data_IF_349257945177
#
_entry.id   IF_349257945177
#
_cell.length_a   1.000
_cell.length_b   1.000
_cell.length_c   1.000
_cell.angle_alpha   90.00
_cell.angle_beta   90.00
_cell.angle_gamma   90.00
#
_symmetry.space_group_name_H-M   'P 1'
#
loop_
_entity.id
_entity.type
_entity.pdbx_description
1 polymer ?
#
# COMPACT_ATOMS: atom_id res chain seq x y z
N UNK A 1 17.13 72.96 2.93
CA UNK A 1 15.25 72.60 2.75
C UNK A 1 14.96 72.08 1.10
N UNK A 2 14.69 71.26 0.82
CA UNK A 2 14.31 70.86 -0.63
C UNK A 2 13.84 69.22 -0.53
N UNK A 3 12.48 69.33 -0.51
CA UNK A 3 11.88 68.60 -1.80
C UNK A 3 11.87 67.06 -1.54
N UNK A 4 10.93 66.46 -1.11
CA UNK A 4 10.63 64.61 -1.39
C UNK A 4 10.72 64.67 -3.03
N UNK A 5 11.29 62.91 -3.52
CA UNK A 5 10.38 62.41 -4.34
C UNK A 5 9.97 61.23 -4.26
N UNK A 6 9.17 60.77 -4.55
CA UNK A 6 7.77 59.48 -4.77
C UNK A 6 8.41 58.70 -5.71
N UNK A 7 8.24 57.46 -5.75
CA UNK A 7 8.17 56.47 -6.70
C UNK A 7 8.85 55.38 -6.95
N UNK A 8 8.73 54.01 -6.44
CA UNK A 8 8.61 52.50 -7.42
C UNK A 8 10.25 52.19 -7.78
N UNK A 9 9.69 50.76 -7.34
CA UNK A 9 10.16 49.61 -8.02
C UNK A 9 11.47 48.98 -7.35
N UNK A 10 11.55 47.51 -7.01
CA UNK A 10 10.84 46.58 -7.18
C UNK A 10 11.44 45.43 -6.09
N UNK A 11 10.52 45.01 -5.38
CA UNK A 11 10.87 43.95 -4.70
C UNK A 11 10.58 42.74 -5.59
N UNK A 12 12.09 42.42 -5.59
CA UNK A 12 12.09 41.19 -6.30
C UNK A 12 11.79 39.72 -4.59
N UNK A 13 10.86 39.83 -4.50
CA UNK A 13 9.89 38.80 -3.84
C UNK A 13 10.49 37.49 -4.23
N UNK A 14 11.91 36.68 -4.27
CA UNK A 14 12.21 35.26 -4.99
C UNK A 14 11.09 34.48 -3.51
N UNK A 15 9.64 34.25 -4.34
CA UNK A 15 8.66 33.40 -3.60
C UNK A 15 9.34 32.05 -3.99
N UNK A 16 10.66 31.68 -3.42
CA UNK A 16 11.04 29.85 -3.09
C UNK A 16 9.86 29.41 -2.46
N UNK A 17 8.14 29.16 -3.85
CA UNK A 17 7.65 28.11 -3.04
C UNK A 17 8.53 26.84 -3.08
N UNK A 18 8.93 26.65 -1.48
CA UNK A 18 9.69 25.41 -0.91
C UNK A 18 8.15 24.36 -1.05
N UNK A 19 7.85 23.86 -1.72
CA UNK A 19 6.73 22.29 -1.56
C UNK A 19 8.09 21.61 -1.35
N UNK A 20 8.64 21.49 0.13
CA UNK A 20 8.97 20.44 0.84
C UNK A 20 7.97 19.46 0.88
N UNK A 21 8.45 18.26 -0.73
CA UNK A 21 7.56 16.81 -0.60
C UNK A 21 7.76 16.38 1.08
N UNK A 22 7.02 15.57 1.45
CA UNK A 22 7.29 14.41 2.61
C UNK A 22 8.21 14.08 2.68
N UNK A 23 9.25 14.71 3.52
CA UNK A 23 10.69 14.18 4.00
C UNK A 23 10.61 12.56 4.45
N UNK A 24 10.31 12.23 4.65
CA UNK A 24 9.72 10.67 4.90
C UNK A 24 8.51 9.97 4.68
N UNK A 25 8.91 8.37 3.90
CA UNK A 25 7.76 7.67 3.18
C UNK A 25 6.86 7.67 4.66
N UNK A 26 6.87 8.27 5.93
CA UNK A 26 6.08 8.02 6.83
C UNK A 26 4.82 9.03 7.25
N UNK A 27 5.60 10.12 7.21
CA UNK A 27 5.08 12.22 6.66
C UNK A 27 3.93 11.62 5.46
N UNK A 28 4.42 11.14 4.19
CA UNK A 28 3.85 11.07 3.53
C UNK A 28 2.56 9.92 3.56
N UNK A 29 2.28 8.94 4.35
CA UNK A 29 1.66 8.00 4.80
C UNK A 29 0.53 8.56 5.09
N UNK A 30 1.19 9.38 6.47
CA UNK A 30 -0.11 9.81 7.54
C UNK A 30 -0.82 10.96 6.96
N UNK A 31 -0.36 11.69 5.67
CA UNK A 31 -1.16 12.86 4.94
C UNK A 31 -1.74 11.51 3.85
N UNK A 32 -1.30 10.80 3.12
CA UNK A 32 -2.46 10.26 2.31
C UNK A 32 -3.49 9.79 3.06
N UNK A 33 -3.40 9.06 4.62
CA UNK A 33 -4.64 8.30 5.30
C UNK A 33 -5.01 9.43 6.03
N UNK A 34 -4.98 10.71 6.08
CA UNK A 34 -5.79 12.09 6.06
C UNK A 34 -6.93 11.72 4.76
N UNK A 35 -6.36 12.27 4.02
CA UNK A 35 -6.73 12.26 2.75
C UNK A 35 -7.74 10.85 2.30
N UNK A 36 -7.35 10.26 2.65
CA UNK A 36 -8.56 9.02 2.39
C UNK A 36 -9.25 8.87 3.92
N UNK A 37 -9.57 9.66 4.57
CA UNK A 37 -10.55 9.60 5.62
C UNK A 37 -11.28 10.89 5.03
N UNK A 38 -11.00 11.43 4.08
CA UNK A 38 -11.38 12.89 3.29
C UNK A 38 -12.65 12.37 2.38
N UNK A 39 -12.04 11.39 1.26
CA UNK A 39 -12.27 10.71 0.43
C UNK A 39 -13.98 9.87 1.30
N UNK A 40 -13.30 8.83 2.27
CA UNK A 40 -14.30 8.33 3.12
C UNK A 40 -15.71 9.26 3.52
N UNK A 41 -15.24 10.24 3.85
CA UNK A 41 -16.68 11.34 4.23
C UNK A 41 -17.35 11.08 2.81
N UNK A 42 -16.77 12.20 1.78
CA UNK A 42 -17.20 12.29 0.87
C UNK A 42 -18.13 11.21 0.36
N UNK A 43 -17.62 10.10 -0.10
CA UNK A 43 -18.50 8.51 -0.47
C UNK A 43 -19.75 8.77 0.32
N UNK A 44 -19.72 8.65 1.45
CA UNK A 44 -20.87 8.50 2.50
C UNK A 44 -21.65 9.54 2.12
N UNK A 45 -21.19 10.63 2.11
CA UNK A 45 -22.10 11.70 1.87
C UNK A 45 -23.10 11.76 0.72
N UNK A 46 -22.16 11.06 -0.13
CA UNK A 46 -22.73 11.02 -1.55
C UNK A 46 -23.83 9.28 -1.40
N UNK A 47 -23.23 8.66 -0.89
CA UNK A 47 -23.83 7.37 -1.01
C UNK A 47 -25.46 7.39 -0.21
N UNK A 48 -25.82 8.75 0.38
CA UNK A 48 -26.79 9.11 1.12
C UNK A 48 -27.81 10.17 -0.21
N UNK A 49 -27.68 10.30 -0.59
CA UNK A 49 -28.21 11.70 -1.55
C UNK A 49 -28.33 11.28 -3.01
N UNK A 50 -27.53 10.13 -3.98
CA UNK A 50 -27.40 10.15 -4.86
C UNK A 50 -28.38 9.37 -5.91
N UNK A 51 -29.12 9.51 -7.08
CA UNK A 51 -29.38 9.18 -8.44
C UNK A 51 -27.84 8.74 -9.39
N UNK A 52 -28.21 7.59 -9.73
CA UNK A 52 -26.57 7.13 -10.43
C UNK A 52 -26.12 7.98 -11.23
N UNK A 53 -25.96 9.00 -11.82
CA UNK A 53 -25.30 9.64 -12.35
C UNK A 53 -24.20 10.48 -11.85
N UNK A 54 -24.34 10.62 -11.27
CA UNK A 54 -23.64 11.62 -9.95
C UNK A 54 -22.12 10.95 -9.39
N UNK A 55 -22.38 9.87 -9.33
CA UNK A 55 -21.81 8.76 -8.51
C UNK A 55 -20.20 7.75 -9.26
N UNK A 56 -19.91 8.50 -10.69
CA UNK A 56 -18.78 8.36 -10.88
C UNK A 56 -17.34 9.12 -10.99
N UNK A 57 -17.30 10.22 -10.65
CA UNK A 57 -16.73 11.30 -10.33
C UNK A 57 -15.90 10.95 -8.86
N UNK A 58 -16.73 11.00 -8.20
CA UNK A 58 -16.24 10.42 -7.23
C UNK A 58 -15.31 9.07 -6.98
N UNK A 59 -15.90 8.12 -7.69
CA UNK A 59 -14.78 6.71 -7.39
C UNK A 59 -13.96 6.78 -8.22
N UNK A 60 -13.51 7.62 -9.30
CA UNK A 60 -12.01 7.59 -10.29
C UNK A 60 -11.20 8.53 -9.03
N UNK A 61 -11.63 9.30 -8.07
CA UNK A 61 -10.72 10.45 -7.34
C UNK A 61 -10.33 9.31 -6.49
N UNK A 62 -10.89 8.39 -5.74
CA UNK A 62 -10.14 7.36 -5.23
C UNK A 62 -9.27 6.53 -5.75
N UNK A 63 -9.67 6.06 -7.06
CA UNK A 63 -8.74 5.41 -7.77
C UNK A 63 -7.08 5.95 -8.05
N UNK A 64 -7.55 7.05 -7.99
CA UNK A 64 -6.24 8.40 -8.32
C UNK A 64 -5.69 8.54 -6.79
N UNK A 65 -6.26 8.05 -5.89
CA UNK A 65 -5.55 8.72 -5.01
C UNK A 65 -4.97 7.34 -4.62
N UNK A 66 -5.28 6.48 -4.47
CA UNK A 66 -4.52 4.44 -4.17
C UNK A 66 -3.37 4.63 -5.94
N UNK A 67 -3.54 4.93 -6.97
CA UNK A 67 -2.51 4.64 -7.76
C UNK A 67 -1.61 5.98 -7.29
N UNK A 68 -1.87 6.86 -6.97
CA UNK A 68 -0.91 7.71 -6.36
C UNK A 68 0.05 7.09 -5.08
N UNK A 69 -0.47 6.64 -3.80
CA UNK A 69 -0.27 5.86 -3.51
C UNK A 69 1.03 4.58 -3.82
N UNK A 70 0.85 3.82 -4.74
CA UNK A 70 1.46 3.00 -5.06
C UNK A 70 2.81 3.33 -6.52
N UNK A 71 2.82 4.58 -6.92
CA UNK A 71 3.60 5.25 -7.78
C UNK A 71 4.22 5.90 -6.45
N UNK A 72 4.09 6.50 -5.43
CA UNK A 72 5.14 6.74 -4.01
C UNK A 72 5.48 5.85 -3.84
N UNK A 73 4.96 4.60 -3.42
CA UNK A 73 5.67 3.34 -2.63
C UNK A 73 6.88 2.81 -3.68
N UNK A 74 6.72 2.96 -4.95
CA UNK A 74 7.60 2.70 -5.91
C UNK A 74 8.48 3.57 -6.12
N UNK A 75 8.41 4.72 -6.12
CA UNK A 75 9.90 5.53 -6.10
C UNK A 75 10.85 5.39 -5.20
N UNK A 76 9.92 5.39 -3.83
CA UNK A 76 10.77 4.62 -1.89
C UNK A 76 11.40 3.86 -2.24
N UNK A 77 10.67 2.49 -2.91
CA UNK A 77 11.40 1.21 -2.69
C UNK A 77 12.44 1.28 -3.98
N UNK A 78 12.97 2.27 -4.62
CA UNK A 78 14.25 2.82 -5.44
C UNK A 78 15.32 2.76 -4.12
N UNK A 79 15.43 3.99 -3.55
CA UNK A 79 16.10 3.76 -2.49
C UNK A 79 16.04 3.00 -1.28
N UNK A 80 14.68 2.30 -0.73
CA UNK A 80 15.11 1.60 0.37
C UNK A 80 13.18 0.77 0.24
N UNK A 81 14.34 -0.32 -0.17
CA UNK A 81 12.85 -1.60 -0.40
C UNK A 81 13.16 -2.54 0.83
N UNK A 82 13.82 -2.63 2.00
CA UNK A 82 13.89 -3.03 3.22
C UNK A 82 12.65 -2.46 4.05
N UNK A 83 12.91 -1.20 3.94
CA UNK A 83 12.16 -0.46 4.51
C UNK A 83 10.48 -0.27 4.16
N UNK A 84 10.32 -0.46 3.04
CA UNK A 84 8.85 -0.97 2.32
C UNK A 84 8.21 -2.42 2.67
N UNK A 85 9.08 -3.46 2.78
CA UNK A 85 8.76 -4.46 3.24
C UNK A 85 8.57 -4.99 4.80
N UNK A 86 9.27 -4.08 5.38
CA UNK A 86 9.40 -4.21 6.81
C UNK A 86 8.54 -2.27 7.34
N UNK A 87 7.36 -2.14 7.50
CA UNK A 87 7.13 -0.64 7.57
C UNK A 87 6.84 -0.51 8.96
N UNK A 88 7.81 -1.00 10.01
CA UNK A 88 8.16 -0.56 11.31
C UNK A 88 7.83 1.35 11.83
N UNK A 89 7.91 1.79 11.02
CA UNK A 89 7.98 3.56 11.35
C UNK A 89 6.45 3.97 10.95
N UNK A 90 5.65 3.55 9.65
CA UNK A 90 4.25 4.02 10.03
C UNK A 90 3.09 3.26 9.75
N UNK A 91 3.65 1.70 9.51
CA UNK A 91 2.16 0.86 10.25
C UNK A 91 2.78 0.54 11.67
N UNK A 92 1.20 0.05 12.68
CA UNK A 92 1.50 -0.98 13.80
C UNK A 92 1.92 -2.46 13.74
N UNK A 93 2.49 -2.83 14.93
CA UNK A 93 2.78 -4.12 14.93
C UNK A 93 1.89 -5.15 14.59
N UNK A 94 0.73 -4.56 14.83
CA UNK A 94 -0.69 -5.43 14.21
C UNK A 94 -0.74 -5.60 12.43
N UNK A 95 -1.04 -3.95 12.07
CA UNK A 95 -0.57 -4.40 10.80
C UNK A 95 0.43 -5.18 9.75
N UNK A 96 1.34 -4.96 10.68
CA UNK A 96 3.24 -5.77 9.92
C UNK A 96 2.68 -6.96 10.18
N UNK A 97 1.82 -7.67 10.71
CA UNK A 97 1.76 -9.14 11.02
C UNK A 97 1.07 -9.72 9.97
N UNK A 98 0.15 -8.65 9.38
CA UNK A 98 -0.80 -9.57 8.08
C UNK A 98 -0.54 -8.56 6.79
N UNK A 99 1.00 -8.30 6.79
CA UNK A 99 1.53 -8.05 5.26
C UNK A 99 2.24 -9.21 4.43
N UNK A 100 1.66 -9.47 3.53
CA UNK A 100 1.89 -9.85 2.02
C UNK A 100 2.72 -9.01 1.32
N UNK A 101 3.98 -9.50 0.92
CA UNK A 101 4.48 -8.51 0.21
C UNK A 101 4.37 -7.24 0.60
N UNK A 102 4.98 -6.64 1.87
CA UNK A 102 4.85 -5.27 2.40
C UNK A 102 3.44 -4.30 1.66
N UNK A 103 2.33 -5.12 1.92
CA UNK A 103 0.91 -4.75 2.21
C UNK A 103 -0.20 -5.79 2.00
N UNK A 104 -1.44 -5.39 1.73
CA UNK A 104 -2.55 -6.45 1.64
C UNK A 104 -2.60 -7.60 0.78
N UNK A 105 -2.93 -8.56 1.48
CA UNK A 105 -3.06 -9.91 -0.12
C UNK A 105 -4.02 -9.51 -0.57
N UNK A 106 -4.00 -9.12 -2.03
CA UNK A 106 -5.13 -9.08 -3.05
C UNK A 106 -6.08 -10.27 -2.95
N UNK A 107 -6.31 -11.26 -2.53
CA UNK A 107 -7.24 -11.76 -1.91
C UNK A 107 -8.69 -11.32 -0.68
N UNK A 108 -7.73 -10.54 -0.23
CA UNK A 108 -8.78 -9.89 0.69
C UNK A 108 -9.81 -9.20 0.04
N UNK A 109 -9.43 -8.67 -1.02
CA UNK A 109 -10.42 -7.22 -1.56
C UNK A 109 -12.00 -8.44 -2.10
N UNK A 110 -11.96 -9.63 -2.28
CA UNK A 110 -12.94 -10.47 -2.44
C UNK A 110 -13.39 -10.78 -0.96
N UNK A 111 -12.48 -11.30 -0.08
CA UNK A 111 -12.81 -11.76 1.21
C UNK A 111 -14.01 -10.16 1.60
N UNK A 112 -13.91 -8.58 1.63
CA UNK A 112 -14.08 -7.88 1.91
C UNK A 112 -15.75 -7.79 1.05
N UNK A 113 -15.36 -7.88 -0.50
CA UNK A 113 -16.63 -8.11 -0.98
C UNK A 113 -17.75 -8.28 -0.65
N UNK A 114 -17.35 -10.12 -0.28
CA UNK A 114 -18.38 -11.24 -0.07
C UNK A 114 -18.88 -10.95 1.08
N UNK A 115 -18.36 -10.64 2.28
CA UNK A 115 -18.37 -10.30 3.53
C UNK A 115 -19.33 -9.01 3.69
N UNK A 116 -19.06 -7.88 2.87
CA UNK A 116 -19.82 -6.70 3.16
C UNK A 116 -21.46 -6.86 2.15
N UNK A 117 -21.15 -7.55 0.88
CA UNK A 117 -22.29 -8.21 -0.09
C UNK A 117 -23.58 -9.07 1.43
N UNK A 118 -22.81 -9.91 1.67
CA UNK A 118 -23.41 -10.60 2.67
C UNK A 118 -24.20 -9.89 3.64
N UNK A 119 -23.32 -9.22 4.83
CA UNK A 119 -24.38 -8.00 5.38
C UNK A 119 -25.28 -7.37 4.84
N UNK A 120 -25.13 -6.86 3.52
CA UNK A 120 -26.09 -6.02 3.44
C UNK A 120 -27.33 -6.52 2.37
N UNK A 121 -27.53 -7.79 2.15
CA UNK A 121 -28.14 -8.63 1.29
C UNK A 121 -28.78 -9.42 2.79
N UNK A 122 -28.89 -9.47 3.41
CA UNK A 122 -29.00 -9.81 4.77
C UNK A 122 -29.87 -8.52 5.55
N UNK A 123 -29.93 -7.91 5.50
CA UNK A 123 -30.17 -6.10 5.88
C UNK A 123 -31.28 -6.54 5.39
N UNK A 124 -31.59 -6.55 3.77
CA UNK A 124 -32.47 -5.66 2.79
C UNK A 124 -32.85 -6.52 2.38
N UNK A 125 -32.91 -8.60 2.34
CA UNK A 125 -33.31 -9.68 1.72
C UNK A 125 -34.95 -9.35 1.69
N UNK A 126 -36.13 -8.71 2.36
CA UNK A 126 -37.42 -8.30 2.09
C UNK A 126 -37.20 -7.43 1.28
N UNK A 127 -36.23 -6.48 0.67
CA UNK A 127 -36.83 -5.35 -0.04
C UNK A 127 -36.27 -6.37 -1.37
N UNK A 128 -34.90 -7.14 -1.45
CA UNK A 128 -34.94 -7.76 -2.44
C UNK A 128 -35.31 -8.50 -3.53
N UNK A 129 -36.42 -9.12 -2.11
CA UNK A 129 -37.71 -10.20 -2.95
C UNK A 129 -38.59 -9.71 -3.22
N UNK A 130 -38.96 -8.26 -3.05
CA UNK A 130 -39.86 -7.90 -3.32
C UNK A 130 -39.73 -6.13 -4.86
N UNK A 131 -38.02 -6.96 -5.66
CA UNK A 131 -38.03 -6.31 -6.52
C UNK A 131 -37.32 -4.90 -5.86
N UNK A 132 -37.10 -4.59 -4.82
CA UNK A 132 -36.66 -3.21 -4.51
C UNK A 132 -34.99 -3.31 -3.97
N UNK A 133 -34.68 -3.40 -5.08
CA UNK A 133 -32.90 -3.13 -4.87
C UNK A 133 -32.67 -2.11 -4.19
N UNK A 134 -31.68 -1.84 -3.40
CA UNK A 134 -31.16 -0.37 -2.91
C UNK A 134 -29.99 0.59 -4.06
N UNK A 135 -29.35 -1.17 -4.86
CA UNK A 135 -27.98 -0.03 -5.23
C UNK A 135 -26.62 -0.63 -5.00
N UNK A 136 -26.76 -1.40 -4.05
CA UNK A 136 -25.86 -1.63 -3.12
C UNK A 136 -24.99 -3.13 -3.18
N UNK A 137 -24.02 -3.32 -2.43
CA UNK A 137 -23.16 -4.50 -2.58
C UNK A 137 -24.14 -6.06 -2.43
N UNK A 138 -24.92 -5.58 -1.82
CA UNK A 138 -26.46 -7.06 -1.71
C UNK A 138 -27.21 -7.08 -3.32
N UNK A 139 -26.85 -6.26 -4.24
CA UNK A 139 -27.63 -6.35 -4.98
C UNK A 139 -27.10 -6.62 -6.33
N UNK A 140 -25.79 -7.77 -5.90
CA UNK A 140 -24.66 -7.69 -6.83
C UNK A 140 -25.67 -8.72 -8.11
N UNK A 141 -25.63 -8.36 -9.13
CA UNK A 141 -26.24 -9.01 -10.52
C UNK A 141 -25.28 -10.74 -10.63
N UNK A 142 -26.21 -11.79 -10.82
CA UNK A 142 -25.67 -13.17 -11.40
C UNK A 142 -24.37 -13.39 -12.33
N UNK A 143 -24.46 -12.03 -13.38
CA UNK A 143 -23.42 -12.15 -14.02
C UNK A 143 -22.32 -11.16 -13.53
N UNK A 144 -22.21 -10.39 -12.61
CA UNK A 144 -21.53 -9.76 -11.49
C UNK A 144 -21.03 -10.82 -10.95
N UNK A 145 -21.05 -11.58 -10.29
CA UNK A 145 -20.87 -12.81 -9.86
C UNK A 145 -19.62 -13.61 -9.89
N UNK A 146 -20.27 -14.39 -11.58
CA UNK A 146 -19.50 -14.65 -12.59
C UNK A 146 -18.17 -14.47 -12.64
N UNK A 147 -18.22 -12.64 -13.14
CA UNK A 147 -17.04 -11.87 -13.72
C UNK A 147 -16.29 -11.80 -12.53
N UNK A 148 -16.48 -12.00 -11.01
CA UNK A 148 -15.51 -11.78 -9.76
C UNK A 148 -15.22 -12.67 -9.53
N UNK A 149 -16.02 -13.87 -9.39
CA UNK A 149 -15.52 -15.63 -9.47
C UNK A 149 -13.83 -15.87 -10.06
N UNK A 150 -14.49 -15.31 -11.58
CA UNK A 150 -13.46 -15.50 -12.46
C UNK A 150 -12.07 -14.42 -12.43
N UNK A 151 -11.99 -13.63 -11.69
CA UNK A 151 -11.21 -12.80 -11.56
C UNK A 151 -10.23 -13.08 -10.32
N UNK A 152 -11.21 -13.44 -9.26
CA UNK A 152 -10.60 -14.17 -7.92
C UNK A 152 -9.89 -15.18 -8.35
N UNK A 153 -10.18 -16.18 -9.14
CA UNK A 153 -9.48 -17.38 -9.40
C UNK A 153 -8.26 -16.76 -10.09
N UNK A 154 -8.34 -15.69 -11.18
CA UNK A 154 -7.30 -15.35 -11.77
C UNK A 154 -6.31 -14.74 -10.73
N UNK A 155 -6.52 -13.59 -9.95
CA UNK A 155 -6.09 -13.37 -8.46
C UNK A 155 -4.87 -14.57 -7.96
N UNK A 156 -6.09 -15.47 -7.35
CA UNK A 156 -5.27 -16.49 -6.28
C UNK A 156 -4.25 -17.82 -7.60
N UNK A 157 -4.18 -17.89 -8.32
CA UNK A 157 -3.07 -17.93 -9.62
C UNK A 157 -1.92 -17.10 -9.51
N UNK A 158 -2.07 -15.83 -9.70
CA UNK A 158 -1.12 -14.81 -9.46
C UNK A 158 -0.52 -14.58 -8.48
N UNK A 159 -1.02 -14.63 -7.18
CA UNK A 159 -0.56 -14.57 -5.80
C UNK A 159 -0.02 -15.66 -5.64
N UNK A 160 0.15 -16.86 -6.05
CA UNK A 160 0.31 -18.40 -5.38
C UNK A 160 2.03 -18.34 -6.41
N UNK A 161 1.81 -17.63 -7.59
CA UNK A 161 2.89 -17.86 -8.71
C UNK A 161 3.94 -16.60 -7.93
N UNK A 162 3.31 -14.75 -7.37
CA UNK A 162 4.35 -14.07 -6.62
C UNK A 162 4.89 -15.07 -5.57
N UNK A 163 3.90 -15.46 -4.51
CA UNK A 163 4.48 -16.23 -3.01
C UNK A 163 5.78 -17.70 -3.90
N UNK A 164 5.30 -18.68 -4.54
CA UNK A 164 6.15 -19.17 -4.88
C UNK A 164 8.04 -18.62 -5.54
N UNK A 165 7.43 -17.50 -6.22
CA UNK A 165 8.86 -16.40 -6.61
C UNK A 165 9.59 -16.37 -5.31
N UNK A 166 8.74 -15.86 -4.64
CA UNK A 166 9.16 -14.98 -3.52
C UNK A 166 9.77 -15.68 -2.74
N UNK A 167 9.21 -16.87 -1.97
CA UNK A 167 9.81 -17.86 -1.14
C UNK A 167 11.40 -18.81 -1.99
N UNK A 168 11.54 -18.72 -3.25
CA UNK A 168 12.49 -18.78 -4.13
C UNK A 168 13.86 -17.87 -4.30
N UNK A 169 13.85 -16.56 -3.63
CA UNK A 169 14.41 -15.56 -3.58
C UNK A 169 14.77 -15.83 -2.28
N UNK A 170 13.71 -15.89 -1.31
CA UNK A 170 13.95 -16.43 0.36
C UNK A 170 15.24 -16.84 0.52
N UNK A 171 15.19 -18.29 -0.52
CA UNK A 171 15.79 -19.40 -0.31
C UNK A 171 17.27 -19.48 -0.66
N UNK A 172 17.58 -17.89 -1.61
CA UNK A 172 19.20 -17.72 -2.14
C UNK A 172 19.37 -16.79 -0.79
N UNK A 173 18.87 -16.67 0.20
CA UNK A 173 19.64 -16.38 1.60
C UNK A 173 20.98 -17.30 1.85
N UNK A 174 20.56 -18.33 1.79
CA UNK A 174 21.16 -19.18 2.07
C UNK A 174 22.23 -20.45 0.52
N UNK A 175 22.73 -19.54 -0.45
CA UNK A 175 22.96 -20.03 -1.40
C UNK A 175 24.68 -20.34 -1.34
N UNK A 176 25.21 -20.96 -1.73
CA UNK A 176 26.46 -21.29 -1.95
C UNK A 176 27.46 -19.70 -1.93
N UNK A 177 26.86 -18.85 -2.77
CA UNK A 177 28.13 -17.64 -2.89
C UNK A 177 27.81 -17.00 -1.49
N UNK A 178 26.59 -16.89 -0.86
CA UNK A 178 26.41 -16.61 0.58
C UNK A 178 27.00 -16.96 1.59
N UNK A 179 26.89 -18.57 1.39
CA UNK A 179 27.79 -19.42 2.40
C UNK A 179 29.24 -19.01 2.45
N UNK A 180 29.72 -19.01 0.93
CA UNK A 180 31.08 -18.98 0.58
C UNK A 180 31.62 -17.38 1.17
N UNK A 181 30.88 -16.20 1.26
CA UNK A 181 31.10 -15.28 1.53
C UNK A 181 31.23 -15.02 3.29
N UNK A 182 29.87 -15.95 3.49
CA UNK A 182 29.77 -16.23 5.24
C UNK A 182 30.67 -16.52 5.81
N UNK A 183 31.34 -17.92 5.35
CA UNK A 183 32.75 -18.43 5.71
C UNK A 183 34.11 -17.80 5.40
N UNK A 184 34.32 -17.40 4.83
CA UNK A 184 35.27 -16.28 4.69
C UNK A 184 35.54 -14.96 5.70
N UNK A 185 34.32 -13.97 5.45
CA UNK A 185 34.10 -13.22 6.92
C UNK A 185 34.30 -14.22 7.75
N UNK A 186 34.13 -15.11 8.28
CA UNK A 186 34.33 -15.45 9.95
C UNK A 186 35.13 -16.29 9.86
N UNK A 187 36.59 -16.50 8.91
CA UNK A 187 37.59 -17.00 9.12
C UNK A 187 38.16 -15.98 9.07
N UNK A 188 38.15 -14.79 8.70
CA UNK A 188 39.06 -13.54 8.57
C UNK A 188 38.78 -13.17 10.23
N UNK A 189 37.29 -12.81 10.84
CA UNK A 189 37.45 -12.78 12.09
C UNK A 189 38.16 -13.63 13.19
N UNK A 190 38.34 -14.85 12.61
CA UNK A 190 39.11 -15.71 13.72
C UNK A 190 40.30 -15.48 13.63
N UNK A 191 40.72 -15.78 12.56
CA UNK A 191 42.48 -15.39 12.53
C UNK A 191 43.33 -14.77 13.28
N UNK A 192 42.41 -13.56 13.70
CA UNK A 192 43.07 -12.35 14.58
C UNK A 192 43.73 -11.53 13.75
N UNK A 193 44.66 -11.95 12.68
CA UNK A 193 45.79 -11.10 11.89
C UNK A 193 45.49 -9.89 11.30
N UNK A 194 46.47 -9.34 11.98
CA UNK A 194 46.48 -7.68 11.04
C UNK A 194 46.30 -7.66 9.64
N UNK A 195 45.16 -6.89 8.82
CA UNK A 195 44.67 -6.65 7.48
C UNK A 195 46.01 -6.85 6.99
N UNK A 196 45.86 -7.71 5.73
CA UNK A 196 46.57 -7.72 4.69
C UNK A 196 45.78 -6.80 4.19
N UNK A 197 46.12 -5.28 3.77
CA UNK A 197 45.97 -4.28 3.55
C UNK A 197 45.17 -4.31 1.86
N UNK A 198 44.00 -4.21 1.89
CA UNK A 198 43.01 -4.83 0.24
C UNK A 198 42.10 -6.07 0.39
N UNK A 199 42.61 -7.61 0.89
CA UNK A 199 41.53 -8.36 0.66
C UNK A 199 40.53 -8.44 1.95
N UNK A 200 40.33 -7.64 3.32
CA UNK A 200 39.22 -7.54 4.17
C UNK A 200 38.38 -6.36 3.20
N UNK A 201 39.08 -5.51 2.29
CA UNK A 201 38.09 -4.11 1.70
C UNK A 201 37.52 -5.50 0.33
N UNK A 202 37.95 -6.09 -0.27
CA UNK A 202 37.64 -6.84 -1.45
C UNK A 202 36.62 -7.76 -0.71
N UNK A 203 36.36 -8.69 0.16
CA UNK A 203 35.82 -9.59 0.58
C UNK A 203 33.83 -8.76 1.68
N UNK A 204 34.52 -7.52 1.82
CA UNK A 204 33.39 -7.13 2.17
C UNK A 204 32.09 -6.03 1.06
N UNK A 205 33.56 -5.57 -0.25
CA UNK A 205 32.65 -5.55 -1.62
C UNK A 205 32.38 -6.34 -2.15
N UNK A 206 32.22 -7.54 -2.02
CA UNK A 206 31.80 -8.60 -2.73
C UNK A 206 30.37 -9.15 -1.94
N UNK A 207 30.28 -9.04 -0.84
CA UNK A 207 29.44 -8.83 0.35
C UNK A 207 28.03 -7.93 -0.09
N UNK A 208 28.81 -6.34 -0.41
CA UNK A 208 27.63 -5.55 -0.51
C UNK A 208 27.01 -5.82 -1.85
N UNK A 209 27.62 -5.97 -3.32
CA UNK A 209 27.25 -6.47 -4.44
C UNK A 209 26.41 -7.55 -4.32
N UNK A 210 26.44 -8.46 -3.50
CA UNK A 210 25.40 -9.56 -3.18
C UNK A 210 24.54 -9.57 -2.80
N UNK A 211 24.71 -8.28 -1.63
CA UNK A 211 23.12 -8.03 -0.76
C UNK A 211 22.31 -7.12 -1.95
N UNK A 212 22.92 -6.07 -2.31
CA UNK A 212 22.72 -5.81 -3.71
C UNK A 212 21.99 -5.84 -4.58
N UNK A 213 21.95 -7.54 -5.01
CA UNK A 213 21.49 -7.99 -6.13
C UNK A 213 20.36 -8.58 -5.67
N UNK A 214 20.39 -8.76 -4.55
CA UNK A 214 19.20 -9.02 -3.23
C UNK A 214 17.91 -8.85 -3.40
N UNK A 215 18.25 -7.27 -2.52
CA UNK A 215 17.65 -5.92 -2.60
C UNK A 215 16.81 -5.64 -3.98
N UNK A 216 17.66 -6.10 -5.10
CA UNK A 216 16.75 -5.25 -6.75
C UNK A 216 15.82 -6.36 -6.98
N UNK A 217 16.13 -7.86 -6.46
CA UNK A 217 15.03 -8.90 -6.76
C UNK A 217 13.41 -8.61 -5.78
N UNK A 218 14.20 -7.75 -4.74
CA UNK A 218 13.01 -7.65 -3.72
C UNK A 218 12.23 -6.30 -3.57
N UNK A 219 12.81 -5.59 -5.14
CA UNK A 219 12.35 -4.69 -5.83
C UNK A 219 11.01 -4.94 -6.09
N UNK A 220 11.51 -5.87 -7.26
CA UNK A 220 10.84 -5.87 -8.69
C UNK A 220 8.97 -7.33 -7.97
N UNK A 221 9.80 -7.80 -6.87
CA UNK A 221 8.39 -8.59 -5.91
C UNK A 221 7.37 -7.74 -5.48
N UNK A 222 7.83 -6.28 -4.97
CA UNK A 222 7.04 -5.82 -4.34
C UNK A 222 6.72 -4.98 -5.46
N UNK A 223 7.28 -4.63 -6.42
CA UNK A 223 6.51 -3.61 -8.17
C UNK A 223 5.46 -4.98 -8.69
N UNK A 224 5.95 -6.30 -8.53
CA UNK A 224 4.71 -6.84 -8.85
C UNK A 224 3.18 -7.66 -8.15
N UNK A 225 3.65 -7.51 -6.61
CA UNK A 225 2.33 -7.25 -5.55
C UNK A 225 1.62 -6.26 -5.59
N UNK A 226 2.64 -4.57 -5.83
CA UNK A 226 1.60 -3.81 -5.46
C UNK A 226 0.55 -3.36 -6.89
N UNK A 227 1.29 -4.08 -8.17
CA UNK A 227 0.58 -4.01 -9.30
C UNK A 227 -0.65 -4.74 -9.22
N UNK A 228 -0.52 -5.73 -9.12
CA UNK A 228 -1.69 -6.80 -8.57
C UNK A 228 -2.73 -6.41 -8.06
N UNK A 229 -2.43 -5.61 -6.66
CA UNK A 229 -3.13 -5.07 -5.48
C UNK A 229 -4.18 -3.61 -6.44
N UNK A 230 -3.19 -2.64 -6.90
CA UNK A 230 -4.06 -1.72 -8.04
C UNK A 230 -4.96 -2.56 -8.96
N UNK A 231 -4.62 -3.27 -9.55
CA UNK A 231 -4.95 -3.85 -10.70
C UNK A 231 -6.04 -4.66 -10.42
N UNK A 232 -6.57 -5.72 -9.08
CA UNK A 232 -7.51 -6.17 -8.59
C UNK A 232 -8.64 -4.98 -8.05
N UNK A 233 -8.38 -3.80 -7.78
CA UNK A 233 -9.26 -3.09 -7.15
C UNK A 233 -9.47 -2.38 -8.34
N UNK A 234 -9.05 -1.93 -9.43
CA UNK A 234 -9.76 -1.19 -10.40
C UNK A 234 -10.58 -2.44 -11.66
N UNK A 235 -10.22 -3.43 -11.61
CA UNK A 235 -11.38 -4.47 -12.35
C UNK A 235 -12.34 -4.92 -11.33
N UNK A 236 -12.00 -4.88 -9.92
CA UNK A 236 -13.08 -4.89 -9.36
C UNK A 236 -14.29 -3.53 -9.20
N UNK A 237 -13.71 -2.33 -9.31
CA UNK A 237 -14.69 -1.30 -9.51
C UNK A 237 -15.45 -1.12 -10.95
N UNK A 238 -14.75 -1.83 -12.14
CA UNK A 238 -15.17 -2.12 -13.71
C UNK A 238 -15.90 -2.83 -13.86
N UNK A 239 -16.51 -4.00 -12.94
CA UNK A 239 -17.38 -4.85 -12.99
C UNK A 239 -18.49 -4.64 -12.29
N UNK A 240 -18.77 -3.61 -11.49
CA UNK A 240 -19.47 -2.92 -9.90
C UNK A 240 -20.39 -2.12 -11.16
N UNK A 241 -21.57 -1.64 -10.37
CA UNK A 241 -22.26 -0.15 -10.67
C UNK A 241 -21.68 0.68 -10.32
N UNK A 242 -21.83 2.28 -10.44
CA UNK A 242 -21.25 3.21 -9.63
C UNK A 242 -21.79 3.44 -8.14
N UNK A 243 -22.75 2.91 -8.05
CA UNK A 243 -23.31 2.89 -6.57
C UNK A 243 -22.25 1.87 -5.98
N UNK A 244 -22.72 0.51 -6.19
CA UNK A 244 -21.95 -0.24 -5.98
C UNK A 244 -20.70 -0.19 -5.45
N UNK A 245 -20.02 0.10 -6.30
CA UNK A 245 -18.38 0.47 -6.41
C UNK A 245 -18.22 1.24 -5.42
N UNK A 246 -19.06 2.53 -4.77
CA UNK A 246 -18.58 3.71 -3.76
C UNK A 246 -18.59 3.00 -2.36
N UNK A 247 -20.13 1.95 -2.69
CA UNK A 247 -20.09 0.72 -0.98
C UNK A 247 -18.94 0.18 -0.76
N UNK A 248 -18.64 -0.37 -1.97
CA UNK A 248 -16.98 -1.01 -1.91
C UNK A 248 -16.15 -0.25 -1.52
N UNK A 249 -15.85 0.70 -1.94
CA UNK A 249 -14.37 1.66 -1.48
C UNK A 249 -14.91 1.88 -0.23
N UNK A 250 -16.30 2.60 0.71
CA UNK A 250 -16.09 3.00 1.94
C UNK A 250 -16.19 2.00 2.54
N UNK A 251 -16.62 0.85 2.55
CA UNK A 251 -16.43 -0.75 3.12
C UNK A 251 -14.47 -0.82 3.28
N UNK A 252 -13.55 -0.65 2.10
CA UNK A 252 -12.55 -0.82 2.30
C UNK A 252 -11.37 0.16 3.20
N UNK A 253 -12.20 1.44 2.90
CA UNK A 253 -11.38 2.68 3.52
C UNK A 253 -11.90 2.63 4.85
N UNK A 254 -13.14 1.85 5.39
CA UNK A 254 -13.72 2.11 6.95
C UNK A 254 -12.76 0.44 7.49
N UNK A 255 -12.09 0.08 6.74
CA UNK A 255 -11.75 -1.26 7.09
C UNK A 255 -10.33 -1.40 7.41
N UNK A 256 -8.87 -0.14 6.15
CA UNK A 256 -8.08 0.18 6.52
C UNK A 256 -8.21 1.29 7.83
N UNK A 257 -8.95 2.37 7.59
CA UNK A 257 -8.51 2.78 8.60
C UNK A 257 -9.14 2.59 9.86
N UNK A 258 -9.81 1.72 10.46
CA UNK A 258 -9.80 1.26 11.76
C UNK A 258 -9.13 0.52 11.78
N UNK A 259 -8.47 -0.82 11.12
CA UNK A 259 -7.35 -1.53 11.94
C UNK A 259 -6.28 -1.05 11.78
N UNK A 260 -5.60 0.37 11.13
CA UNK A 260 -4.95 1.37 11.31
C UNK A 260 -4.71 1.70 12.72
N UNK A 261 -5.88 2.46 13.44
CA UNK A 261 -6.48 3.19 14.33
C UNK A 261 -6.34 2.28 15.66
N UNK A 262 -6.84 0.94 15.86
CA UNK A 262 -6.99 -0.20 16.81
C UNK A 262 -5.39 -0.85 16.95
N UNK A 263 -4.30 -0.86 15.85
CA UNK A 263 -3.35 -1.11 16.02
C UNK A 263 -2.43 0.01 16.43
N UNK A 264 -2.60 0.70 16.50
CA UNK A 264 -1.36 2.15 17.02
C UNK A 264 -1.88 2.18 18.42
N UNK A 265 -3.37 2.27 18.53
CA UNK A 265 -3.73 2.35 20.31
C UNK A 265 -2.94 0.95 21.08
N UNK A 266 -3.16 -0.49 20.46
CA UNK A 266 -3.13 -1.16 21.07
C UNK A 266 -0.99 -1.31 21.11
N UNK A 267 -0.27 -0.79 20.38
CA UNK A 267 1.02 -0.67 20.28
C UNK A 267 1.12 0.08 22.30
N UNK A 268 0.51 1.50 21.32
CA UNK A 268 0.69 2.78 22.58
C UNK A 268 0.45 2.28 23.78
N UNK A 269 -0.58 1.04 24.58
CA UNK A 269 -0.78 0.56 25.49
C UNK A 269 0.48 -0.55 25.41
N UNK A 270 0.73 -1.11 25.29
CA UNK A 270 1.82 -2.31 25.19
C UNK A 270 2.91 -1.78 25.36
N UNK A 271 3.70 -0.33 25.09
CA UNK A 271 4.65 0.43 25.75
C UNK A 271 4.56 1.32 26.76
N UNK A 272 3.45 1.44 27.57
CA UNK A 272 2.95 2.10 28.49
C UNK A 272 2.87 0.70 29.63
N UNK A 273 2.41 -0.11 29.06
CA UNK A 273 2.76 -1.41 29.89
C UNK A 273 3.88 -1.85 30.15
N UNK A 274 5.24 -1.55 29.64
CA UNK A 274 6.81 -2.10 30.10
C UNK A 274 7.55 -1.02 30.35
N UNK A 275 6.82 0.13 30.52
CA UNK A 275 7.40 1.23 31.47
C UNK A 275 6.74 1.72 33.02
#
# INVERSE_FOLDING_TARGET
MSILPRSSGASTGTKQKSKSGPTTFKTFFECWLVEQNQHLQDLVAISQTSTEEQSWCPVQKVLDHYEHYYKAKAEWSKQDVLAMLSPSSWTSTFEAAFLWIGGWRPTMAFHLLYSKSGIQLENQLYHLIHGLGKGDLGDLSPSQLVRIDKLQAKTVKEEKNISEKMAKYEGTLADSCMVKLTHMVSEMMRRGDGYEEGVGVEVEVEVELAMELKKERLKEMLRRADDLRLKILKALIDIMTPSQGVHYLIAAAELHLRIHEWGKVRDGKRLSSLT
#
